data_IF_371538099285
#
_entry.id   IF_371538099285
#
_cell.length_a   1.000
_cell.length_b   1.000
_cell.length_c   1.000
_cell.angle_alpha   90.00
_cell.angle_beta   90.00
_cell.angle_gamma   90.00
#
_symmetry.space_group_name_H-M   'P 1'
#
loop_
_entity.id
_entity.type
_entity.pdbx_description
1 polymer ?
#
# COMPACT_ATOMS: atom_id res chain seq x y z
N UNK A 1 53.60 -44.45 -31.81
CA UNK A 1 53.31 -43.17 -30.78
C UNK A 1 52.70 -41.88 -31.98
N UNK A 2 51.79 -41.36 -31.94
CA UNK A 2 51.02 -40.85 -30.65
C UNK A 2 49.14 -40.42 -30.89
N UNK A 3 48.65 -40.76 -30.19
CA UNK A 3 47.15 -40.44 -30.19
C UNK A 3 47.22 -39.09 -30.00
N UNK A 4 46.86 -38.16 -30.15
CA UNK A 4 46.04 -36.91 -29.30
C UNK A 4 44.57 -36.71 -29.31
N UNK A 5 44.27 -37.33 -28.28
CA UNK A 5 41.99 -36.77 -28.29
C UNK A 5 42.33 -35.46 -28.26
N UNK A 6 41.68 -34.61 -28.89
CA UNK A 6 40.62 -33.50 -28.85
C UNK A 6 39.57 -33.56 -27.50
N UNK A 7 40.24 -33.20 -26.01
CA UNK A 7 38.86 -33.26 -24.98
C UNK A 7 38.23 -31.94 -25.08
N UNK A 8 36.50 -31.86 -25.96
CA UNK A 8 35.84 -30.81 -26.06
C UNK A 8 35.42 -29.76 -23.93
N UNK A 9 35.94 -29.64 -23.59
CA UNK A 9 35.31 -28.76 -22.56
C UNK A 9 33.84 -28.54 -22.84
N UNK A 10 32.61 -29.18 -21.94
CA UNK A 10 31.63 -28.59 -21.83
C UNK A 10 31.62 -27.85 -20.89
N UNK A 11 31.16 -26.34 -20.89
CA UNK A 11 31.02 -25.10 -19.59
C UNK A 11 29.50 -25.68 -19.79
N UNK A 12 29.34 -26.28 -18.24
CA UNK A 12 27.66 -25.96 -17.89
C UNK A 12 27.78 -24.91 -17.02
N UNK A 13 27.00 -24.00 -17.76
CA UNK A 13 26.68 -22.94 -17.09
C UNK A 13 25.33 -22.95 -16.42
N UNK A 14 26.12 -23.15 -15.09
CA UNK A 14 25.11 -23.16 -13.59
C UNK A 14 24.20 -22.03 -13.68
N UNK A 15 22.87 -21.84 -14.45
CA UNK A 15 22.03 -20.54 -14.14
C UNK A 15 21.70 -20.77 -12.16
N UNK A 16 21.81 -19.70 -12.12
CA UNK A 16 21.74 -19.06 -10.62
C UNK A 16 20.44 -19.74 -10.32
N UNK A 17 19.40 -19.40 -9.47
CA UNK A 17 17.87 -19.18 -9.11
C UNK A 17 18.02 -17.83 -9.06
N UNK A 18 17.71 -16.88 -10.01
CA UNK A 18 17.23 -15.92 -9.63
C UNK A 18 16.38 -15.24 -8.45
N UNK A 19 16.60 -15.44 -7.09
CA UNK A 19 15.60 -14.91 -6.39
C UNK A 19 15.59 -13.71 -6.38
N UNK A 20 14.20 -13.18 -7.58
CA UNK A 20 13.63 -11.81 -7.25
C UNK A 20 12.43 -12.47 -6.82
N UNK A 21 12.22 -11.77 -5.72
CA UNK A 21 10.81 -11.78 -5.36
C UNK A 21 10.21 -11.02 -6.55
N UNK A 22 9.67 -11.75 -7.08
CA UNK A 22 8.59 -11.01 -7.93
C UNK A 22 7.97 -9.88 -7.33
N UNK A 23 8.40 -8.44 -7.62
CA UNK A 23 7.61 -7.35 -7.11
C UNK A 23 5.97 -8.14 -7.40
N UNK A 24 5.33 -7.91 -6.39
CA UNK A 24 3.79 -8.32 -6.49
C UNK A 24 3.06 -7.40 -7.03
N UNK A 25 2.96 -7.41 -8.58
CA UNK A 25 2.18 -6.49 -9.10
C UNK A 25 0.68 -6.66 -9.08
N UNK A 26 0.06 -5.76 -8.74
CA UNK A 26 -1.49 -5.49 -8.60
C UNK A 26 -1.86 -5.77 -10.37
N UNK A 27 -3.42 -5.48 -10.17
CA UNK A 27 -3.98 -5.60 -11.63
C UNK A 27 -3.24 -4.37 -12.39
N UNK A 28 -2.66 -3.52 -11.64
CA UNK A 28 -2.11 -2.01 -12.61
C UNK A 28 -0.45 -2.28 -13.22
N UNK A 29 0.18 -3.02 -12.78
CA UNK A 29 1.74 -3.67 -13.00
C UNK A 29 2.87 -3.11 -11.94
N UNK A 30 2.26 -2.13 -10.98
CA UNK A 30 3.07 -1.34 -9.89
C UNK A 30 3.84 -2.20 -9.07
N UNK A 31 5.27 -2.05 -9.23
CA UNK A 31 5.94 -3.16 -8.09
C UNK A 31 5.88 -2.35 -6.52
N UNK A 32 5.37 -3.08 -5.64
CA UNK A 32 5.49 -3.15 -4.64
C UNK A 32 5.94 -2.88 -3.60
N UNK A 33 6.90 -2.44 -2.44
CA UNK A 33 7.48 -3.11 -1.19
C UNK A 33 6.30 -3.21 -0.13
N UNK A 34 6.85 -4.69 0.33
CA UNK A 34 5.78 -5.03 1.53
C UNK A 34 6.47 -5.23 2.63
N UNK A 35 5.24 -4.49 3.96
CA UNK A 35 5.23 -5.09 5.04
C UNK A 35 4.79 -6.00 5.38
N UNK A 36 4.39 -7.65 5.97
CA UNK A 36 3.31 -7.64 7.36
C UNK A 36 3.22 -7.47 8.01
N UNK A 37 1.63 -7.41 8.95
CA UNK A 37 1.62 -7.27 10.70
C UNK A 37 1.10 -8.61 11.40
N UNK A 38 1.76 -8.84 12.77
CA UNK A 38 1.53 -9.90 13.50
C UNK A 38 -0.36 -10.32 13.12
N UNK A 39 -1.31 -9.62 12.74
CA UNK A 39 -2.45 -9.68 12.75
C UNK A 39 -2.76 -10.29 10.87
N UNK A 40 -1.62 -10.42 10.28
CA UNK A 40 -1.62 -10.87 8.98
C UNK A 40 -2.37 -10.34 7.68
N UNK A 41 -1.66 -9.03 8.20
CA UNK A 41 -2.75 -7.62 7.25
C UNK A 41 -1.14 -7.47 6.71
N UNK A 42 -1.29 -7.60 5.10
CA UNK A 42 -0.32 -6.78 3.97
C UNK A 42 -0.32 -5.29 3.87
N UNK A 43 0.74 -4.81 4.15
CA UNK A 43 1.13 -3.66 3.23
C UNK A 43 2.13 -3.51 2.31
N UNK A 44 1.46 -2.83 0.80
CA UNK A 44 2.28 -2.68 0.10
C UNK A 44 1.70 -0.73 -0.49
N UNK A 45 3.40 -0.77 -0.25
CA UNK A 45 3.70 1.07 -0.83
C UNK A 45 4.66 1.15 -2.53
N UNK A 46 4.28 2.14 -3.08
CA UNK A 46 5.01 2.40 -3.89
C UNK A 46 5.32 3.37 -4.23
N UNK A 47 6.10 4.39 -5.00
CA UNK A 47 6.63 5.74 -4.77
C UNK A 47 7.14 6.02 -6.45
N UNK A 48 6.92 7.52 -6.55
CA UNK A 48 7.65 7.82 -7.88
C UNK A 48 9.22 7.64 -8.04
N UNK A 49 9.65 7.43 -8.85
CA UNK A 49 11.52 7.56 -8.79
C UNK A 49 11.77 8.73 -8.91
N UNK A 50 13.08 8.49 -8.04
CA UNK A 50 13.30 10.48 -8.01
C UNK A 50 12.27 11.27 -7.03
N UNK A 51 11.33 10.55 -6.21
CA UNK A 51 10.33 11.59 -5.90
C UNK A 51 10.76 12.35 -4.76
N UNK A 52 10.30 13.47 -4.49
CA UNK A 52 10.74 14.77 -3.36
C UNK A 52 9.31 15.50 -2.96
N UNK A 53 9.00 15.69 -1.80
CA UNK A 53 8.11 15.62 -1.02
C UNK A 53 7.39 17.14 -1.31
N UNK A 54 6.34 17.31 -1.54
CA UNK A 54 5.22 16.24 -1.76
C UNK A 54 5.18 15.52 -3.22
N UNK A 55 4.67 14.39 -2.87
CA UNK A 55 4.52 13.04 -4.14
C UNK A 55 3.51 12.42 -4.02
N UNK A 56 3.05 11.81 -4.73
CA UNK A 56 2.05 10.88 -4.42
C UNK A 56 2.36 9.34 -4.54
N UNK A 57 1.55 8.64 -3.50
CA UNK A 57 2.05 7.43 -2.89
C UNK A 57 0.80 6.20 -3.64
N UNK A 58 1.30 5.52 -4.73
CA UNK A 58 0.06 4.65 -4.60
C UNK A 58 0.55 3.29 -3.21
N UNK A 59 -0.38 2.90 -2.35
CA UNK A 59 -0.63 1.69 -1.63
C UNK A 59 -1.85 0.74 -1.75
N UNK A 60 -1.59 -0.49 -1.36
CA UNK A 60 -2.58 -1.51 -1.00
C UNK A 60 -2.43 -1.88 0.64
N UNK A 61 -3.45 -2.53 0.49
CA UNK A 61 -3.96 -2.88 1.96
C UNK A 61 -4.69 -4.28 1.63
N UNK A 62 -3.82 -5.38 2.36
CA UNK A 62 -4.43 -6.58 2.01
C UNK A 62 -4.73 -7.22 3.68
N UNK A 63 -6.27 -7.56 3.99
CA UNK A 63 -6.79 -7.72 5.45
C UNK A 63 -7.59 -9.08 5.29
N UNK A 64 -7.31 -9.70 6.24
CA UNK A 64 -8.04 -10.77 6.23
C UNK A 64 -9.81 -10.14 6.38
N UNK A 65 -10.88 -10.72 6.37
CA UNK A 65 -12.48 -10.34 6.60
C UNK A 65 -12.88 -10.35 8.01
N UNK A 66 -12.02 -11.18 9.00
CA UNK A 66 -12.06 -10.62 10.37
C UNK A 66 -11.52 -9.27 10.59
N UNK A 67 -10.75 -8.57 10.07
CA UNK A 67 -10.44 -6.90 10.16
C UNK A 67 -11.88 -5.77 9.81
N UNK A 68 -12.39 -5.76 10.88
CA UNK A 68 -13.64 -4.59 10.72
C UNK A 68 -12.75 -3.47 10.16
N UNK A 69 -11.50 -3.01 10.47
CA UNK A 69 -10.93 -1.96 9.87
C UNK A 69 -9.21 -2.51 10.17
N UNK A 70 -8.31 -1.39 8.96
CA UNK A 70 -6.89 -1.40 8.98
C UNK A 70 -6.64 0.12 8.17
N UNK A 71 -5.42 0.61 9.20
CA UNK A 71 -5.13 1.67 8.70
C UNK A 71 -3.55 2.24 8.99
N UNK A 72 -3.33 2.93 8.23
CA UNK A 72 -2.03 3.26 8.09
C UNK A 72 -1.80 4.54 8.57
N UNK A 73 -0.26 4.75 9.54
CA UNK A 73 -0.22 6.28 9.86
C UNK A 73 1.34 6.66 9.09
N UNK A 74 1.12 7.69 8.10
CA UNK A 74 2.43 8.17 7.41
C UNK A 74 3.21 8.76 8.19
N UNK A 75 3.66 9.52 9.03
CA UNK A 75 4.51 10.27 10.24
C UNK A 75 4.88 8.77 11.03
N UNK A 76 4.31 8.10 10.65
CA UNK A 76 4.67 7.08 11.94
C UNK A 76 4.17 6.95 14.05
N UNK A 77 3.10 8.07 13.65
CA UNK A 77 2.43 7.99 15.18
C UNK A 77 1.19 8.34 14.69
N UNK A 78 0.09 8.40 15.21
CA UNK A 78 -1.13 8.57 15.32
C UNK A 78 -1.56 9.98 15.38
N UNK A 79 -0.25 11.18 15.57
CA UNK A 79 -1.19 12.12 15.70
C UNK A 79 -0.48 13.00 15.00
N UNK A 80 -0.88 14.03 14.28
CA UNK A 80 -0.32 15.11 13.82
C UNK A 80 0.28 14.75 12.42
N UNK A 81 -0.24 13.64 11.61
CA UNK A 81 0.29 13.26 10.66
C UNK A 81 -0.93 12.51 9.43
N UNK A 82 -0.81 12.47 8.29
CA UNK A 82 -2.08 11.90 7.78
C UNK A 82 -2.33 10.64 7.91
N UNK A 83 -3.21 9.84 7.90
CA UNK A 83 -4.03 8.70 8.44
C UNK A 83 -5.00 8.15 7.47
N UNK A 84 -4.22 6.92 6.59
CA UNK A 84 -5.08 6.64 5.78
C UNK A 84 -5.74 5.32 6.94
N UNK A 85 -7.03 4.90 6.45
CA UNK A 85 -8.02 3.99 7.22
C UNK A 85 -9.34 3.83 6.42
N UNK A 86 -9.32 2.35 6.35
CA UNK A 86 -9.92 1.87 5.36
C UNK A 86 -10.71 0.40 5.98
N UNK A 87 -11.88 -0.40 5.62
CA UNK A 87 -12.48 -1.01 5.68
C UNK A 87 -13.38 -1.59 4.86
N UNK A 88 -13.95 -3.10 4.61
CA UNK A 88 -14.80 -3.67 3.81
C UNK A 88 -16.25 -2.74 4.06
N UNK A 89 -16.84 -2.56 2.56
CA UNK A 89 -18.45 -2.24 2.36
C UNK A 89 -18.73 -3.10 0.79
N UNK A 90 -19.27 -3.92 1.34
CA UNK A 90 -19.88 -4.68 -0.12
C UNK A 90 -19.05 -5.73 -0.68
N UNK A 91 -18.96 -5.39 -1.97
CA UNK A 91 -17.90 -5.96 -2.92
C UNK A 91 -16.74 -5.30 -3.10
N UNK A 92 -16.73 -4.15 -2.54
CA UNK A 92 -15.37 -3.16 -2.25
C UNK A 92 -15.11 -2.69 -1.44
N UNK A 93 -14.37 -1.86 -1.04
CA UNK A 93 -13.47 -1.35 0.10
C UNK A 93 -13.67 0.12 0.24
N UNK A 94 -14.10 0.98 1.18
CA UNK A 94 -14.35 2.23 1.54
C UNK A 94 -13.12 2.76 2.14
N UNK A 95 -12.37 4.00 2.14
CA UNK A 95 -10.92 4.78 2.44
C UNK A 95 -11.80 6.08 2.83
N UNK A 96 -11.05 6.35 3.88
CA UNK A 96 -10.80 7.59 4.41
C UNK A 96 -9.38 7.69 4.87
N UNK A 97 -9.42 9.57 4.56
CA UNK A 97 -7.89 10.60 5.09
C UNK A 97 -8.16 10.72 6.32
N UNK A 98 -7.61 10.37 7.42
CA UNK A 98 -7.91 11.42 8.60
C UNK A 98 -6.73 11.87 9.29
N UNK A 99 -7.17 12.60 10.84
CA UNK A 99 -6.07 13.15 11.22
C UNK A 99 -5.87 13.09 12.98
N UNK A 100 -5.49 13.15 13.36
CA UNK A 100 -5.70 13.36 15.03
C UNK A 100 -4.35 14.10 15.61
N UNK A 101 -5.31 15.00 16.71
CA UNK A 101 -4.06 16.08 17.18
C UNK A 101 -4.48 15.82 18.84
N UNK A 102 -5.08 14.85 19.18
CA UNK A 102 -4.89 14.65 20.43
C UNK A 102 -5.52 12.53 20.08
N UNK A 103 -5.04 11.94 21.63
CA UNK A 103 -5.65 10.38 21.64
C UNK A 103 -7.16 10.09 21.70
N UNK A 104 -8.15 10.87 20.47
CA UNK A 104 -9.69 11.12 20.47
C UNK A 104 -9.32 10.11 19.19
N UNK A 105 -10.73 9.72 18.81
CA UNK A 105 -11.20 9.37 17.01
C UNK A 105 -10.96 10.50 16.38
N UNK A 106 -9.91 10.17 15.10
CA UNK A 106 -9.34 10.61 14.58
C UNK A 106 -10.58 11.79 13.20
N UNK A 107 -10.23 12.92 13.04
CA UNK A 107 -11.55 13.48 11.75
C UNK A 107 -10.53 13.78 10.97
N UNK A 108 -11.33 14.20 10.14
CA UNK A 108 -10.76 13.64 8.12
C UNK A 108 -10.23 14.68 7.95
N UNK A 109 -8.86 14.56 7.52
CA UNK A 109 -8.02 15.31 6.75
C UNK A 109 -8.12 15.72 5.36
N UNK A 110 -8.37 17.15 5.20
CA UNK A 110 -8.46 18.15 4.09
C UNK A 110 -7.49 17.99 3.18
N UNK A 111 -6.04 18.03 3.79
CA UNK A 111 -4.49 18.37 2.90
C UNK A 111 -4.58 16.97 2.15
N UNK A 112 -5.32 16.05 2.56
CA UNK A 112 -5.38 14.75 1.32
C UNK A 112 -6.28 14.12 0.80
N UNK A 113 -6.29 13.53 -0.56
CA UNK A 113 -7.14 12.86 -1.28
C UNK A 113 -6.74 11.14 -1.34
N UNK A 114 -7.38 10.24 -0.98
CA UNK A 114 -7.55 9.19 -1.44
C UNK A 114 -8.10 8.62 -2.55
N UNK A 115 -7.41 8.02 -3.96
CA UNK A 115 -8.45 7.98 -5.42
C UNK A 115 -8.30 6.20 -5.13
N UNK A 116 -9.46 5.24 -4.89
CA UNK A 116 -9.77 3.90 -4.84
C UNK A 116 -9.03 3.55 -6.90
N UNK A 117 -8.23 2.52 -6.88
CA UNK A 117 -8.05 1.91 -7.84
C UNK A 117 -8.25 0.67 -8.61
N UNK A 118 -8.76 0.45 -9.32
CA UNK A 118 -9.16 -1.14 -10.01
C UNK A 118 -7.89 -1.95 -8.99
N UNK A 119 -8.82 -3.14 -9.04
CA UNK A 119 -8.22 -4.29 -7.76
C UNK A 119 -8.63 -4.05 -6.57
N UNK A 120 -9.70 -3.42 -6.15
CA UNK A 120 -10.30 -3.18 -4.60
C UNK A 120 -11.61 -4.28 -4.91
N UNK A 121 -11.01 -4.80 -4.14
CA UNK A 121 -12.26 -6.04 -3.75
C UNK A 121 -12.33 -6.87 -2.54
N UNK A 122 -13.84 -6.97 -2.18
CA UNK A 122 -13.99 -8.18 -0.72
C UNK A 122 -14.31 -9.09 -1.02
N UNK A 123 -13.56 -10.44 -1.01
CA UNK A 123 -14.16 -11.84 -1.05
C UNK A 123 -14.14 -12.50 0.30
N UNK A 124 -14.35 -13.82 0.18
CA UNK A 124 -14.68 -14.60 1.11
C UNK A 124 -14.06 -14.71 2.42
N UNK A 125 -12.43 -14.10 2.19
CA UNK A 125 -11.33 -14.39 3.21
C UNK A 125 -10.56 -13.11 3.09
N UNK A 126 -10.53 -12.25 2.04
CA UNK A 126 -9.78 -11.21 2.40
C UNK A 126 -10.94 -9.54 1.72
N UNK A 127 -10.44 -8.58 1.78
CA UNK A 127 -10.53 -7.74 1.64
C UNK A 127 -9.20 -7.12 1.41
N UNK A 128 -9.24 -6.31 -0.27
CA UNK A 128 -7.82 -5.91 -0.53
C UNK A 128 -8.40 -4.02 -1.17
N UNK A 129 -7.85 -2.96 -0.61
CA UNK A 129 -7.26 -1.86 -1.41
C UNK A 129 -6.41 -1.63 -2.08
N UNK A 130 -6.68 -0.78 -3.36
CA UNK A 130 -5.92 -0.47 -4.22
C UNK A 130 -5.97 1.04 -4.32
N UNK A 131 -4.91 1.86 -3.77
CA UNK A 131 -5.30 3.19 -3.75
C UNK A 131 -3.77 3.94 -4.01
N UNK A 132 -4.44 5.29 -4.80
CA UNK A 132 -3.58 6.40 -4.91
C UNK A 132 -3.78 7.66 -3.86
N UNK A 133 -3.04 7.31 -2.74
CA UNK A 133 -2.69 9.19 -2.18
C UNK A 133 -2.04 9.92 -2.80
N UNK A 134 -2.55 11.18 -3.06
CA UNK A 134 -2.40 12.48 -3.42
C UNK A 134 -2.39 13.19 -1.87
N UNK A 135 -1.40 14.25 -1.50
CA UNK A 135 -0.92 14.89 -0.14
C UNK A 135 -0.90 13.76 1.22
N UNK A 136 -0.16 12.86 1.10
CA UNK A 136 0.04 11.88 2.24
C UNK A 136 1.68 11.87 2.50
N UNK A 137 2.52 12.01 1.42
CA UNK A 137 3.79 12.31 1.85
C UNK A 137 4.49 13.37 2.73
N UNK A 138 3.24 14.75 2.57
CA UNK A 138 4.11 15.46 3.19
C UNK A 138 2.73 16.51 4.51
N UNK A 139 3.41 16.55 5.46
CA UNK A 139 2.30 17.35 6.21
C UNK A 139 2.57 18.38 7.34
N UNK A 140 2.10 19.39 8.02
CA UNK A 140 2.66 20.57 8.79
C UNK A 140 3.72 20.26 9.80
N UNK A 141 3.93 19.26 10.29
CA UNK A 141 4.94 18.63 11.16
C UNK A 141 6.21 17.98 10.56
N UNK A 142 5.66 17.46 9.53
CA UNK A 142 7.31 16.64 8.35
C UNK A 142 6.93 16.17 7.00
N UNK A 143 7.33 15.45 6.80
CA UNK A 143 7.36 14.55 5.33
C UNK A 143 7.87 13.32 5.31
N UNK A 144 7.62 12.51 4.32
CA UNK A 144 8.12 11.28 4.11
C UNK A 144 9.70 11.52 3.65
N UNK A 145 10.64 10.64 3.60
CA UNK A 145 12.31 10.52 3.41
C UNK A 145 11.91 9.78 2.36
N UNK A 146 11.87 9.93 1.22
CA UNK A 146 11.77 8.86 -0.08
C UNK A 146 13.00 8.50 -0.70
N UNK A 147 14.29 8.96 0.12
CA UNK A 147 15.64 8.24 -0.07
C UNK A 147 15.92 7.33 0.50
N UNK A 148 15.26 6.77 1.77
CA UNK A 148 15.41 6.16 2.81
C UNK A 148 14.54 5.97 3.63
N UNK A 149 15.12 4.91 4.57
CA UNK A 149 13.61 4.84 5.70
C UNK A 149 13.23 5.50 6.76
N UNK A 150 11.95 5.63 6.35
CA UNK A 150 11.03 6.49 7.45
C UNK A 150 10.64 5.42 8.14
N UNK A 151 9.37 6.15 9.48
CA UNK A 151 8.71 5.02 10.29
C UNK A 151 7.47 5.36 9.55
N UNK A 152 6.34 4.20 9.70
CA UNK A 152 5.03 3.44 9.26
C UNK A 152 4.52 3.22 11.00
N UNK A 153 3.21 3.85 11.07
CA UNK A 153 2.62 2.91 12.43
C UNK A 153 1.51 2.41 11.42
N UNK A 154 0.93 0.94 11.86
CA UNK A 154 -0.25 0.05 11.09
C UNK A 154 -1.13 0.04 12.88
N UNK A 155 -2.63 0.29 12.29
CA UNK A 155 -3.45 -0.22 13.71
C UNK A 155 -5.05 -1.30 12.56
N UNK A 156 -5.24 -1.65 13.61
CA UNK A 156 -6.66 -2.57 13.23
C UNK A 156 -7.77 -2.46 14.07
N UNK A 157 -8.70 -3.24 13.93
CA UNK A 157 -10.00 -3.89 14.84
C UNK A 157 -10.51 -5.14 14.09
N UNK A 158 -10.90 -5.73 14.90
CA UNK A 158 -11.84 -6.86 14.83
C UNK A 158 -13.37 -5.99 14.62
N UNK A 159 -13.69 -5.29 14.86
CA UNK A 159 -15.19 -4.57 14.86
C UNK A 159 -15.18 -3.49 13.85
N UNK A 160 -16.39 -3.74 13.21
CA UNK A 160 -17.16 -3.32 12.04
C UNK A 160 -17.28 -1.86 12.31
N UNK A 161 -16.92 -1.16 11.48
CA UNK A 161 -17.53 0.61 11.25
C UNK A 161 -19.22 0.61 11.50
N UNK A 162 -19.11 1.48 12.12
CA UNK A 162 -20.70 2.08 12.38
C UNK A 162 -21.64 2.14 10.70
N UNK A 163 -21.17 2.49 9.66
CA UNK A 163 -22.04 2.95 8.37
C UNK A 163 -20.77 2.70 7.29
N UNK A 164 -20.84 1.20 7.21
CA UNK A 164 -19.38 0.81 5.90
C UNK A 164 -19.11 2.29 4.74
N UNK A 165 -20.51 2.73 4.15
CA UNK A 165 -20.46 2.89 3.19
C UNK A 165 -20.71 4.18 3.00
N UNK A 166 -20.01 5.43 4.34
CA UNK A 166 -19.73 6.60 4.63
C UNK A 166 -18.64 6.62 5.09
N UNK A 167 -17.57 7.64 4.32
CA UNK A 167 -16.31 7.53 4.47
C UNK A 167 -15.62 8.34 6.06
N UNK A 168 -16.92 9.01 6.66
CA UNK A 168 -16.61 9.89 7.77
C UNK A 168 -17.39 8.90 8.84
N UNK A 169 -17.75 7.37 8.64
CA UNK A 169 -18.47 6.84 9.64
C UNK A 169 -17.37 6.62 10.85
N UNK A 170 -17.75 6.47 12.47
CA UNK A 170 -17.48 5.91 13.64
C UNK A 170 -16.71 4.99 13.45
N UNK A 171 -15.75 4.60 14.03
CA UNK A 171 -15.02 3.03 14.04
C UNK A 171 -14.36 3.18 15.16
N UNK A 172 -14.49 1.91 15.67
CA UNK A 172 -13.96 1.45 17.07
C UNK A 172 -12.53 1.98 17.47
N UNK A 173 -11.89 1.91 18.69
CA UNK A 173 -10.61 2.02 19.00
C UNK A 173 -9.65 1.13 18.24
N UNK A 174 -8.66 0.70 17.72
CA UNK A 174 -7.75 -0.25 17.88
C UNK A 174 -7.61 -1.59 18.37
N UNK A 175 -7.67 -2.25 18.17
CA UNK A 175 -7.21 -3.88 18.64
C UNK A 175 -6.09 -4.32 19.28
N UNK A 176 -5.06 -3.70 17.52
CA UNK A 176 -4.01 -3.94 17.59
C UNK A 176 -2.61 -2.93 17.01
N UNK A 177 -1.65 -2.50 17.37
CA UNK A 177 -0.70 -1.47 16.74
C UNK A 177 0.74 -1.80 16.40
N UNK A 178 0.78 -1.42 15.99
CA UNK A 178 2.63 -1.28 15.73
C UNK A 178 3.09 -0.29 14.92
N UNK A 179 4.79 -0.23 14.96
CA UNK A 179 5.14 0.61 14.09
C UNK A 179 6.59 -0.23 13.39
N UNK A 180 7.33 0.39 12.27
CA UNK A 180 8.07 -0.22 11.52
C UNK A 180 8.87 0.73 10.88
N UNK A 181 10.13 -0.06 10.80
CA UNK A 181 11.03 0.75 9.84
C UNK A 181 10.05 0.73 8.39
N UNK A 182 10.48 1.90 7.71
CA UNK A 182 10.12 1.13 6.10
C UNK A 182 11.17 2.06 5.08
N UNK A 183 11.44 1.19 4.13
CA UNK A 183 12.79 2.15 3.31
C UNK A 183 11.62 2.64 2.00
N UNK A 184 11.81 3.71 2.03
CA UNK A 184 11.24 4.02 0.47
C UNK A 184 11.91 4.32 -0.44
N UNK A 185 13.40 4.24 -0.40
CA UNK A 185 14.34 4.40 -1.18
C UNK A 185 13.86 2.88 -2.13
N UNK A 186 13.61 1.86 -1.39
CA UNK A 186 13.15 0.33 -2.28
C UNK A 186 12.04 0.40 -2.58
N UNK A 187 10.98 1.28 -2.52
CA UNK A 187 9.37 1.68 -2.90
C UNK A 187 9.45 2.52 -4.14
N UNK A 188 10.63 3.09 -4.54
CA UNK A 188 10.77 3.70 -6.18
C UNK A 188 10.11 2.78 -7.05
N UNK A 189 9.63 3.68 -7.52
CA UNK A 189 8.93 2.78 -9.19
C UNK A 189 9.16 3.67 -10.13
N UNK A 190 10.16 3.06 -11.54
CA UNK A 190 9.98 3.95 -12.91
C UNK A 190 8.59 4.16 -13.19
N UNK A 191 8.47 4.81 -13.86
CA UNK A 191 7.07 5.32 -15.07
C UNK A 191 5.83 5.14 -13.64
N UNK A 192 5.98 5.56 -12.50
CA UNK A 192 5.21 5.13 -11.89
C UNK A 192 3.61 5.69 -11.65
N UNK A 193 3.63 7.38 -12.48
CA UNK A 193 2.90 8.07 -12.69
C UNK A 193 1.49 7.42 -13.88
N UNK A 194 2.98 7.29 -15.22
CA UNK A 194 2.43 6.20 -16.36
C UNK A 194 1.44 5.43 -16.00
N UNK A 195 1.86 4.32 -14.98
CA UNK A 195 1.04 3.11 -13.99
C UNK A 195 -0.28 3.14 -13.19
N UNK A 196 -0.17 4.50 -12.24
CA UNK A 196 -1.13 5.08 -11.82
C UNK A 196 -2.43 5.57 -12.40
N UNK A 197 -2.18 6.33 -13.20
CA UNK A 197 -3.05 7.67 -14.34
C UNK A 197 -3.60 6.55 -15.37
N UNK A 198 -2.83 5.36 -15.84
CA UNK A 198 -3.68 3.93 -16.46
C UNK A 198 -5.09 3.53 -15.81
N UNK A 199 -4.20 3.07 -14.06
CA UNK A 199 -5.02 2.59 -13.23
C UNK A 199 -6.14 3.28 -13.15
N UNK A 200 -6.34 4.74 -12.86
CA UNK A 200 -7.16 6.11 -12.40
C UNK A 200 -7.88 5.99 -13.66
N UNK A 201 -7.62 5.98 -15.09
CA UNK A 201 -8.98 5.89 -16.18
C UNK A 201 -9.59 4.52 -16.44
N UNK A 202 -8.73 3.35 -16.22
CA UNK A 202 -9.55 2.05 -15.99
C UNK A 202 -10.96 2.05 -14.85
N UNK A 203 -10.89 2.42 -13.84
CA UNK A 203 -11.60 2.61 -12.66
C UNK A 203 -12.40 3.60 -13.10
N UNK A 204 -12.35 4.61 -14.07
CA UNK A 204 -13.65 6.00 -14.10
C UNK A 204 -14.05 4.98 -15.46
N UNK A 205 -13.42 3.79 -16.27
CA UNK A 205 -14.45 3.44 -17.76
C UNK A 205 -14.92 2.20 -17.50
N UNK A 206 -14.82 1.52 -16.43
CA UNK A 206 -15.59 0.35 -15.76
C UNK A 206 -17.77 0.43 -16.19
N UNK A 207 -18.25 -0.74 -16.66
CA UNK A 207 -18.86 0.17 -17.77
C UNK A 207 -19.98 0.17 -16.25
N UNK A 208 -21.14 1.78 -17.30
CA UNK A 208 -22.35 1.67 -17.20
C UNK A 208 -23.58 0.51 -17.33
N UNK A 209 -23.65 -0.43 -16.36
CA UNK A 209 -24.75 -1.49 -15.96
C UNK A 209 -25.63 -1.45 -17.32
N UNK A 210 -26.11 -1.86 -18.49
CA UNK A 210 -27.28 -1.75 -18.98
C UNK A 210 -28.68 -1.63 -18.56
#
# INVERSE_FOLDING_TARGET
>A
MMLFQLAALAALAAAAPSSLLAARQDTTGLAYKEFSTPSGILYRIAIPEGATAPFDIAFQIVAPVRAGWAGIAWGGSMLNNPLSVAWPNGDTVTVTSRIATDHAPPNAYADSTITVLPGTTTNATHWTLDALCSGCSKWAAGAINPSGSSRLSWAFSSRAVATPANPDSQFAYHDGKGTVPFDFAAAQVAGFEEAVGGAVAEGEEAPATP
#
